data_IF_010980109840
#
_entry.id   IF_010980109840
#
_cell.length_a   1.000
_cell.length_b   1.000
_cell.length_c   1.000
_cell.angle_alpha   90.00
_cell.angle_beta   90.00
_cell.angle_gamma   90.00
#
_symmetry.space_group_name_H-M   'P 1'
#
loop_
_entity.id
_entity.type
_entity.pdbx_description
1 polymer ?
#
# COMPACT_ATOMS: atom_id res chain seq x y z
N UNK A 1 12.40 20.08 -0.49
CA UNK A 1 10.69 19.91 -0.78
C UNK A 1 10.81 19.39 -1.67
N UNK A 2 10.95 18.16 -2.29
CA UNK A 2 11.00 17.41 -3.59
C UNK A 2 9.49 17.48 -4.10
N UNK A 3 8.71 17.72 -5.25
CA UNK A 3 7.71 17.27 -5.65
C UNK A 3 7.71 16.28 -6.24
N UNK A 4 7.09 14.93 -6.04
CA UNK A 4 7.47 13.58 -6.27
C UNK A 4 6.11 13.36 -7.31
N UNK A 5 5.54 13.87 -8.23
CA UNK A 5 5.01 13.08 -9.28
C UNK A 5 5.28 11.73 -9.87
N UNK A 6 4.05 11.13 -9.30
CA UNK A 6 4.63 9.50 -9.45
C UNK A 6 3.49 9.34 -10.62
N UNK A 7 3.51 8.75 -11.83
CA UNK A 7 2.96 8.22 -13.01
C UNK A 7 2.55 6.88 -12.84
N UNK A 8 1.41 6.01 -12.12
CA UNK A 8 1.16 4.75 -11.64
C UNK A 8 1.83 3.66 -13.52
N UNK A 9 2.41 4.62 -14.60
CA UNK A 9 2.61 3.51 -15.37
C UNK A 9 3.72 3.11 -16.24
N UNK A 10 4.73 3.68 -15.61
CA UNK A 10 6.20 3.29 -15.03
C UNK A 10 6.83 3.57 -13.59
N UNK A 11 7.78 2.86 -13.08
CA UNK A 11 8.53 2.74 -12.80
C UNK A 11 9.44 3.83 -12.21
N UNK A 12 9.17 5.20 -12.84
CA UNK A 12 10.07 6.29 -13.28
C UNK A 12 9.86 7.10 -12.39
N UNK A 13 10.73 7.31 -11.58
CA UNK A 13 10.76 8.76 -10.66
C UNK A 13 11.24 9.90 -11.38
N UNK A 14 9.88 10.56 -12.02
CA UNK A 14 10.93 12.02 -12.40
C UNK A 14 11.18 12.82 -11.14
N UNK A 15 12.49 12.81 -11.28
CA UNK A 15 13.25 13.91 -10.35
C UNK A 15 13.32 15.38 -11.44
N UNK A 16 12.89 16.23 -10.55
CA UNK A 16 12.58 17.45 -11.17
C UNK A 16 13.52 18.13 -9.88
N UNK A 17 14.94 17.57 -10.65
CA UNK A 17 16.06 18.57 -9.95
C UNK A 17 15.48 19.86 -10.64
N UNK A 18 15.35 21.18 -9.62
CA UNK A 18 14.82 22.47 -9.71
C UNK A 18 16.35 23.48 -10.40
N UNK A 19 16.49 23.50 -11.54
CA UNK A 19 17.62 24.39 -11.50
C UNK A 19 17.38 24.91 -13.25
N UNK A 20 15.97 25.60 -13.46
CA UNK A 20 16.18 26.32 -14.77
C UNK A 20 14.59 27.24 -14.59
N UNK A 21 14.85 28.27 -14.04
CA UNK A 21 13.82 29.89 -13.66
C UNK A 21 12.10 29.09 -14.75
N UNK A 22 11.60 28.97 -14.10
CA UNK A 22 9.59 29.24 -14.71
C UNK A 22 10.10 29.93 -15.61
N UNK A 23 9.55 29.69 -17.00
CA UNK A 23 9.48 30.97 -18.22
C UNK A 23 8.15 31.66 -17.53
N UNK A 24 8.37 32.98 -17.28
CA UNK A 24 7.42 34.11 -16.78
C UNK A 24 6.80 34.78 -18.27
N UNK A 25 6.84 33.37 -19.17
CA UNK A 25 6.08 34.02 -20.08
C UNK A 25 4.65 33.95 -20.11
N UNK A 26 3.79 34.21 -21.44
CA UNK A 26 2.47 33.98 -22.04
C UNK A 26 2.14 32.57 -21.80
N UNK A 27 1.12 32.09 -20.71
CA UNK A 27 0.81 30.73 -20.62
C UNK A 27 1.25 30.12 -19.30
N UNK A 28 2.09 30.43 -18.33
CA UNK A 28 2.64 29.69 -16.93
C UNK A 28 1.56 30.02 -16.21
N UNK A 29 1.16 28.39 -15.61
CA UNK A 29 0.23 28.37 -14.81
C UNK A 29 0.06 29.16 -13.45
N UNK A 30 1.23 29.31 -12.64
CA UNK A 30 1.28 30.24 -11.78
C UNK A 30 2.26 31.46 -12.10
N UNK A 31 0.78 32.37 -12.88
CA UNK A 31 1.14 34.20 -13.48
C UNK A 31 0.82 35.15 -12.16
N UNK A 32 1.10 36.10 -12.67
CA UNK A 32 0.67 37.25 -10.86
C UNK A 32 -0.61 37.12 -10.28
N UNK A 33 -1.45 37.33 -11.55
CA UNK A 33 -2.42 37.28 -11.42
C UNK A 33 -3.36 35.83 -10.79
N UNK A 34 -2.67 34.49 -10.85
CA UNK A 34 -3.11 33.25 -10.39
C UNK A 34 -2.54 33.47 -8.92
N UNK A 35 -1.45 33.90 -8.99
CA UNK A 35 -0.46 34.01 -7.52
C UNK A 35 -1.30 35.05 -6.84
N UNK A 36 -1.74 35.96 -7.09
CA UNK A 36 -2.58 37.03 -7.03
C UNK A 36 -4.09 36.10 -6.50
N UNK A 37 -4.46 35.83 -7.19
CA UNK A 37 -5.91 35.32 -6.49
C UNK A 37 -6.10 34.26 -5.45
N UNK A 38 -4.91 33.42 -5.64
CA UNK A 38 -4.64 32.19 -4.64
C UNK A 38 -3.99 33.04 -3.47
N UNK A 39 -3.47 34.04 -3.02
CA UNK A 39 -3.14 35.01 -1.94
C UNK A 39 -4.68 35.26 -1.19
N UNK A 40 -5.59 35.78 -2.42
CA UNK A 40 -6.50 36.38 -1.94
C UNK A 40 -7.92 35.22 -1.31
N UNK A 41 -8.04 34.44 -1.91
CA UNK A 41 -8.54 33.27 -1.48
C UNK A 41 -8.38 32.68 -0.24
N UNK A 42 -6.82 32.62 -0.09
CA UNK A 42 -6.39 32.31 1.10
C UNK A 42 -6.38 33.17 2.61
N UNK A 43 -6.55 34.92 2.26
CA UNK A 43 -7.15 35.59 3.04
C UNK A 43 -8.23 35.72 3.65
N UNK A 44 -9.05 35.34 2.30
CA UNK A 44 -11.04 35.41 2.98
C UNK A 44 -11.31 33.67 3.52
N UNK A 45 -10.39 32.91 3.21
CA UNK A 45 -10.47 31.56 3.99
C UNK A 45 -10.01 31.65 5.51
N UNK A 46 -9.05 32.33 5.88
CA UNK A 46 -8.30 32.43 7.34
C UNK A 46 -9.57 33.92 7.91
N UNK A 47 -10.00 34.62 7.04
CA UNK A 47 -10.42 35.10 7.70
C UNK A 47 -12.40 34.92 8.19
N UNK A 48 -12.84 33.75 7.36
CA UNK A 48 -14.15 33.44 7.65
C UNK A 48 -14.72 32.10 7.58
N UNK A 49 -13.70 30.82 7.85
CA UNK A 49 -14.09 30.07 7.46
C UNK A 49 -13.72 29.77 9.62
N UNK A 50 -14.95 28.95 9.55
CA UNK A 50 -15.46 29.13 11.17
C UNK A 50 -14.39 28.22 11.97
N UNK A 51 -13.52 26.77 11.36
CA UNK A 51 -12.83 26.09 12.07
C UNK A 51 -11.41 26.56 11.82
N UNK A 52 -10.10 26.23 12.65
CA UNK A 52 -8.88 26.05 12.23
C UNK A 52 -8.44 25.76 11.58
N UNK A 53 -7.51 26.03 10.28
CA UNK A 53 -7.42 25.90 9.39
C UNK A 53 -5.86 25.73 9.67
N UNK A 54 -5.37 23.89 8.81
CA UNK A 54 -3.89 23.57 8.71
C UNK A 54 -3.42 23.93 7.48
N UNK A 55 -2.05 25.12 7.07
CA UNK A 55 -2.03 25.39 6.50
C UNK A 55 -1.30 24.65 5.12
N UNK A 56 -0.91 23.44 5.77
CA UNK A 56 -0.32 22.18 4.76
C UNK A 56 -1.68 21.42 4.29
N UNK A 57 -3.12 21.40 4.59
CA UNK A 57 -3.99 21.01 3.92
C UNK A 57 -4.55 21.64 2.80
N UNK A 58 -4.51 22.80 2.97
CA UNK A 58 -4.67 23.85 1.95
C UNK A 58 -3.54 23.96 0.90
N UNK A 59 -1.71 23.54 1.11
CA UNK A 59 -1.25 23.35 -0.05
C UNK A 59 -1.68 22.04 -0.37
N UNK A 60 -1.64 20.72 -0.03
CA UNK A 60 -1.83 19.86 -0.76
C UNK A 60 -3.21 20.25 -1.46
N UNK A 61 -4.21 20.31 -1.13
CA UNK A 61 -5.67 20.88 -1.82
C UNK A 61 -5.03 21.57 -3.31
N UNK A 62 -3.85 22.83 -3.27
CA UNK A 62 -3.54 23.16 -4.63
C UNK A 62 -2.62 22.49 -5.35
N UNK A 63 -1.98 21.27 -4.62
CA UNK A 63 -1.43 20.25 -5.18
C UNK A 63 -2.11 19.38 -6.44
N UNK A 64 -2.82 19.29 -5.54
CA UNK A 64 -4.06 18.13 -5.71
C UNK A 64 -4.83 18.55 -6.93
N UNK A 65 -5.60 20.10 -6.78
CA UNK A 65 -6.35 20.48 -8.23
C UNK A 65 -5.38 20.22 -8.91
N UNK A 66 -3.83 21.12 -8.91
CA UNK A 66 -3.44 21.34 -9.99
C UNK A 66 -3.15 20.12 -11.15
N UNK A 67 -3.35 19.04 -10.65
CA UNK A 67 -3.16 17.53 -11.33
C UNK A 67 -4.16 17.49 -11.71
N UNK A 68 -5.37 17.09 -11.15
CA UNK A 68 -7.07 17.32 -11.20
C UNK A 68 -7.17 17.95 -12.25
N UNK A 69 -6.56 19.24 -12.58
CA UNK A 69 -6.72 19.81 -13.42
C UNK A 69 -6.80 19.30 -15.30
N UNK A 70 -5.80 18.40 -14.81
CA UNK A 70 -5.43 17.69 -16.22
C UNK A 70 -6.54 16.51 -16.47
N UNK A 71 -7.56 16.30 -16.02
CA UNK A 71 -8.28 15.77 -16.14
C UNK A 71 -8.38 14.21 -16.66
N UNK A 72 -7.18 13.74 -15.79
CA UNK A 72 -6.53 12.14 -16.39
C UNK A 72 -6.81 11.52 -15.13
N UNK A 73 -7.46 10.93 -14.84
CA UNK A 73 -7.99 9.59 -14.01
C UNK A 73 -6.76 9.11 -13.43
N UNK A 74 -5.82 8.94 -13.75
CA UNK A 74 -4.48 8.17 -13.81
C UNK A 74 -3.53 9.17 -13.19
N UNK A 75 -3.67 10.83 -13.21
CA UNK A 75 -2.59 11.25 -12.65
C UNK A 75 -3.40 11.91 -11.07
N UNK A 76 -2.80 11.23 -10.58
CA UNK A 76 -2.30 11.74 -8.87
C UNK A 76 -1.62 12.23 -8.46
N UNK A 77 -1.50 13.49 -7.63
CA UNK A 77 -0.62 13.72 -6.43
C UNK A 77 -1.03 12.96 -5.47
N UNK A 78 0.01 12.62 -4.61
CA UNK A 78 0.27 12.04 -3.87
C UNK A 78 0.78 12.82 -2.46
N UNK A 79 0.67 13.39 -1.30
CA UNK A 79 1.55 13.98 -0.44
C UNK A 79 2.90 13.12 0.23
N UNK A 80 3.00 12.73 0.97
CA UNK A 80 4.54 12.24 1.73
C UNK A 80 3.70 10.90 2.28
N UNK A 81 2.71 11.38 3.11
CA UNK A 81 2.30 10.26 3.91
C UNK A 81 1.30 8.82 3.14
N UNK A 82 0.79 9.66 1.96
CA UNK A 82 -0.25 9.07 0.91
C UNK A 82 0.68 8.32 0.27
N UNK A 83 1.90 8.99 -0.15
CA UNK A 83 3.13 8.61 -0.64
C UNK A 83 3.55 6.85 -0.33
N UNK A 84 3.95 7.57 0.74
CA UNK A 84 4.48 6.35 1.75
C UNK A 84 2.98 5.40 1.66
N UNK A 85 2.06 5.22 2.19
CA UNK A 85 0.97 4.61 2.01
C UNK A 85 1.03 3.31 0.73
N UNK A 86 0.94 4.44 -0.52
CA UNK A 86 0.93 3.66 -1.50
C UNK A 86 2.05 3.17 -2.43
N UNK A 87 3.37 3.30 -1.68
CA UNK A 87 4.42 2.19 -1.64
C UNK A 87 4.61 1.11 -0.81
N UNK A 88 4.02 0.79 0.35
CA UNK A 88 3.26 -0.02 1.19
C UNK A 88 2.22 -1.26 0.13
N UNK A 89 1.17 -0.47 0.37
CA UNK A 89 0.31 -1.20 -1.49
C UNK A 89 0.89 -1.41 -2.55
N UNK A 90 1.99 -1.30 -3.35
CA UNK A 90 2.56 -1.24 -4.29
C UNK A 90 3.58 -2.69 -3.84
N UNK A 91 4.27 -2.07 -2.86
CA UNK A 91 5.71 -3.29 -2.78
C UNK A 91 5.10 -4.57 -2.03
N UNK A 92 3.87 -4.58 -1.35
CA UNK A 92 3.56 -5.72 -0.58
C UNK A 92 4.82 -5.76 0.68
N UNK A 93 5.18 -4.54 1.07
CA UNK A 93 5.97 -4.66 2.19
C UNK A 93 5.93 -3.64 3.41
N UNK A 94 5.90 -3.43 4.42
CA UNK A 94 5.32 -3.04 5.68
C UNK A 94 6.33 -3.78 6.91
N UNK A 95 6.62 -2.40 7.45
CA UNK A 95 7.18 -2.66 8.97
C UNK A 95 5.99 -3.00 9.61
N UNK A 96 5.81 -4.62 10.56
CA UNK A 96 4.42 -4.35 11.12
C UNK A 96 4.28 -5.78 12.03
N UNK A 97 3.49 -6.41 12.59
CA UNK A 97 3.05 -7.38 13.46
C UNK A 97 2.69 -8.76 12.34
N UNK A 98 2.75 -8.54 11.22
CA UNK A 98 1.79 -10.12 10.36
C UNK A 98 0.64 -10.37 10.52
N UNK A 99 -0.17 -9.45 11.32
CA UNK A 99 -1.86 -9.59 11.49
C UNK A 99 -2.44 -8.40 10.41
N UNK A 100 -3.72 -9.35 9.98
CA UNK A 100 -4.56 -8.69 9.47
C UNK A 100 -5.89 -8.34 10.19
N UNK A 101 -6.43 -7.35 10.08
CA UNK A 101 -7.36 -6.61 11.03
C UNK A 101 -8.09 -6.28 10.58
N UNK A 102 -9.82 -6.47 10.87
CA UNK A 102 -11.05 -5.66 10.58
C UNK A 102 -11.92 -4.85 11.97
N UNK A 103 -12.72 -4.21 11.40
CA UNK A 103 -13.18 -3.34 12.55
C UNK A 103 -14.50 -3.23 12.18
N UNK A 104 -15.42 -3.51 13.21
CA UNK A 104 -17.00 -3.13 13.02
C UNK A 104 -17.33 -2.33 13.52
N UNK A 105 -18.51 -1.21 11.91
CA UNK A 105 -18.46 0.00 12.18
C UNK A 105 -19.48 0.54 13.27
N UNK A 106 -20.24 -0.75 13.75
CA UNK A 106 -21.25 0.19 14.81
C UNK A 106 -20.79 -0.20 16.24
N UNK A 107 -19.56 -1.19 16.12
CA UNK A 107 -19.31 -1.74 17.78
C UNK A 107 -17.87 -0.79 17.99
N UNK A 108 -17.20 -0.51 17.37
CA UNK A 108 -15.78 -0.39 16.92
C UNK A 108 -14.73 -1.34 17.42
N UNK A 109 -15.13 -2.51 17.38
CA UNK A 109 -14.29 -3.42 17.88
C UNK A 109 -13.68 -4.15 17.06
N UNK A 110 -12.45 -3.89 16.98
CA UNK A 110 -11.27 -4.68 16.15
C UNK A 110 -10.90 -5.61 16.70
N UNK A 111 -11.07 -6.65 15.46
CA UNK A 111 -10.82 -8.40 15.58
C UNK A 111 -9.93 -8.34 14.64
N UNK A 112 -8.82 -9.66 15.21
CA UNK A 112 -7.69 -10.30 14.32
C UNK A 112 -8.63 -11.37 13.26
N UNK A 113 -8.62 -10.95 11.85
CA UNK A 113 -9.42 -11.28 10.84
C UNK A 113 -8.23 -13.03 10.39
N UNK A 114 -6.76 -12.53 10.48
CA UNK A 114 -5.64 -13.59 10.13
C UNK A 114 -4.62 -13.55 10.58
N UNK A 115 -3.95 -14.39 11.21
CA UNK A 115 -2.74 -14.22 11.12
C UNK A 115 -1.67 -14.74 10.28
N UNK A 116 -0.88 -14.55 9.61
CA UNK A 116 -0.02 -14.71 8.81
C UNK A 116 1.24 -15.64 9.46
N UNK A 117 1.37 -16.68 8.67
CA UNK A 117 2.50 -17.79 8.92
C UNK A 117 4.32 -17.15 8.89
N UNK A 118 5.10 -17.85 9.89
CA UNK A 118 6.15 -16.68 9.55
C UNK A 118 6.48 -15.53 10.63
N UNK A 119 5.32 -14.70 10.64
CA UNK A 119 5.24 -13.70 11.66
C UNK A 119 5.34 -13.45 12.87
N UNK A 120 5.77 -12.07 12.90
CA UNK A 120 5.92 -11.94 14.69
C UNK A 120 4.81 -12.48 15.28
N UNK A 121 3.10 -11.79 14.96
CA UNK A 121 1.96 -11.89 15.65
C UNK A 121 1.90 -13.97 15.89
N UNK A 122 2.01 -14.64 14.53
CA UNK A 122 2.25 -16.01 14.86
C UNK A 122 2.91 -16.22 16.20
N UNK A 123 4.41 -15.99 16.05
CA UNK A 123 5.47 -16.26 17.35
C UNK A 123 4.72 -15.91 18.10
N UNK A 124 4.48 -14.73 18.59
CA UNK A 124 3.75 -13.78 19.97
C UNK A 124 2.62 -14.81 20.44
N UNK A 125 1.87 -15.74 19.55
CA UNK A 125 0.62 -16.39 19.67
C UNK A 125 -0.80 -16.02 19.58
N UNK A 126 -0.71 -14.99 18.96
CA UNK A 126 -2.28 -14.42 18.29
C UNK A 126 -2.58 -15.04 17.58
N UNK A 127 -3.87 -14.95 17.42
CA UNK A 127 -4.80 -16.24 17.23
C UNK A 127 -5.74 -15.16 16.35
N UNK A 128 -6.59 -15.80 15.08
CA UNK A 128 -7.67 -15.24 14.57
C UNK A 128 -8.80 -15.36 15.61
N UNK A 129 -9.85 -14.02 15.50
CA UNK A 129 -10.43 -13.88 16.46
C UNK A 129 -10.14 -13.11 17.88
N UNK A 130 -9.07 -13.25 18.15
CA UNK A 130 -8.43 -12.55 18.79
C UNK A 130 -9.10 -10.81 18.81
N UNK A 131 -9.77 -10.53 20.42
CA UNK A 131 -10.29 -9.18 19.79
C UNK A 131 -9.34 -7.92 20.75
N UNK A 132 -8.88 -7.01 19.41
CA UNK A 132 -7.98 -5.85 20.21
C UNK A 132 -8.31 -5.18 21.08
N UNK A 133 -7.90 -5.18 22.27
CA UNK A 133 -8.29 -3.99 23.52
C UNK A 133 -7.77 -3.04 23.07
N UNK A 134 -6.25 -2.92 23.57
CA UNK A 134 -5.41 -1.79 23.70
C UNK A 134 -4.34 -1.81 22.64
N UNK A 135 -3.41 -0.93 22.02
CA UNK A 135 -2.42 -0.91 21.41
C UNK A 135 -1.21 0.79 22.50
N UNK A 136 -0.33 -0.27 22.94
CA UNK A 136 0.58 0.70 23.63
C UNK A 136 -0.10 1.67 24.70
N UNK A 137 -1.15 0.89 25.87
CA UNK A 137 -2.12 1.34 26.37
C UNK A 137 -3.03 2.77 25.69
N UNK A 138 -3.04 2.76 24.28
CA UNK A 138 -4.28 3.72 23.85
C UNK A 138 -5.68 2.53 23.40
N UNK A 139 -6.42 2.93 23.99
CA UNK A 139 -8.17 1.76 23.79
C UNK A 139 -8.53 1.98 22.24
N UNK A 140 -8.41 0.85 21.70
CA UNK A 140 -8.71 0.12 20.32
C UNK A 140 -10.25 0.74 19.85
N UNK A 141 -10.73 0.35 20.61
CA UNK A 141 -12.28 0.75 20.06
C UNK A 141 -12.58 2.57 20.25
N UNK A 142 -11.36 2.98 20.61
CA UNK A 142 -11.61 4.51 20.60
C UNK A 142 -11.16 5.48 19.41
N UNK A 143 -10.55 4.86 18.41
CA UNK A 143 -9.86 5.26 17.16
C UNK A 143 -10.48 4.82 15.97
N UNK A 144 -10.74 4.95 14.58
CA UNK A 144 -10.91 4.46 13.18
C UNK A 144 -9.79 3.31 13.31
N UNK A 145 -9.93 2.17 12.52
CA UNK A 145 -8.99 1.30 12.30
C UNK A 145 -7.33 1.69 11.04
N UNK A 146 -7.60 2.62 10.87
CA UNK A 146 -6.83 3.14 10.25
C UNK A 146 -5.42 4.05 11.33
N UNK A 147 -6.16 4.83 11.72
CA UNK A 147 -5.22 5.01 12.89
C UNK A 147 -4.61 4.03 14.23
N UNK A 148 -5.53 3.02 14.18
CA UNK A 148 -4.80 1.96 15.07
C UNK A 148 -3.68 1.49 14.40
N UNK A 149 -3.59 0.85 13.07
CA UNK A 149 -2.70 0.62 12.38
C UNK A 149 -1.47 1.29 12.55
N UNK A 150 -1.73 2.54 12.35
CA UNK A 150 -0.53 3.52 12.30
C UNK A 150 -0.03 3.05 13.82
N UNK A 151 -0.50 3.40 14.58
CA UNK A 151 0.15 2.51 16.08
C UNK A 151 0.87 1.14 16.10
N UNK A 152 0.36 0.49 15.30
CA UNK A 152 0.84 -1.11 15.37
C UNK A 152 2.10 -1.35 14.39
N UNK A 153 1.97 -0.24 13.67
CA UNK A 153 3.41 -0.33 12.68
C UNK A 153 4.43 0.45 13.26
N UNK A 154 5.61 0.48 12.57
CA UNK A 154 6.46 1.08 13.17
C UNK A 154 8.32 0.57 12.67
N UNK A 155 9.02 1.61 13.43
CA UNK A 155 10.37 1.39 12.82
C UNK A 155 10.55 -0.58 12.96
N UNK A 156 11.68 -1.11 12.20
CA UNK A 156 11.90 -2.06 12.48
C UNK A 156 12.50 -2.53 13.56
N UNK A 157 11.99 -3.69 14.65
CA UNK A 157 13.11 -3.78 15.46
C UNK A 157 12.30 -3.25 16.87
N UNK A 158 11.55 -2.26 16.75
CA UNK A 158 10.54 -1.61 17.61
C UNK A 158 9.47 -2.58 18.18
N UNK A 159 9.13 -2.40 19.11
CA UNK A 159 8.17 -3.27 19.94
C UNK A 159 7.08 -2.51 20.40
N UNK A 160 5.89 -3.63 19.78
CA UNK A 160 4.69 -2.68 19.88
C UNK A 160 3.86 -3.84 21.53
N UNK A 161 3.48 -3.10 21.61
CA UNK A 161 2.25 -3.88 23.07
C UNK A 161 1.32 -4.09 23.40
N UNK A 162 0.50 -4.86 22.72
CA UNK A 162 -1.14 -6.06 22.79
C UNK A 162 -1.92 -6.06 23.75
N UNK A 163 -2.55 -5.36 24.32
CA UNK A 163 -3.76 -5.98 25.04
C UNK A 163 -5.23 -6.43 24.25
N UNK A 164 -5.58 -7.84 24.58
CA UNK A 164 -6.21 -8.46 23.43
C UNK A 164 -7.36 -9.27 24.88
N UNK A 165 -8.49 -9.20 24.24
CA UNK A 165 -9.87 -10.65 24.78
C UNK A 165 -9.85 -11.33 23.69
N UNK A 166 -9.23 -12.61 24.60
CA UNK A 166 -9.71 -14.21 23.55
C UNK A 166 -10.76 -14.64 23.62
N UNK A 167 -11.77 -14.47 22.80
CA UNK A 167 -13.15 -15.41 22.99
C UNK A 167 -13.25 -16.64 23.04
N UNK A 168 -12.69 -17.36 22.82
CA UNK A 168 -12.13 -18.64 23.15
C UNK A 168 -11.93 -19.36 23.87
N UNK A 169 -11.09 -18.35 24.72
CA UNK A 169 -11.13 -18.94 26.61
C UNK A 169 -11.60 -18.00 27.44
N UNK A 170 -12.05 -17.08 27.01
CA UNK A 170 -12.49 -15.97 27.59
C UNK A 170 -11.33 -15.49 28.60
N UNK A 171 -10.12 -15.33 27.61
CA UNK A 171 -9.24 -14.56 28.71
C UNK A 171 -8.71 -12.95 27.98
N UNK A 172 -7.97 -12.77 29.07
CA UNK A 172 -7.44 -11.32 28.52
C UNK A 172 -6.19 -11.59 29.04
N UNK A 173 -5.33 -10.73 27.64
CA UNK A 173 -3.65 -11.71 27.48
C UNK A 173 -3.14 -10.45 26.70
N UNK A 174 -2.43 -10.67 26.89
CA UNK A 174 -0.64 -9.34 26.68
C UNK A 174 0.18 -9.97 26.15
N UNK A 175 0.84 -9.18 24.58
CA UNK A 175 1.38 -9.46 23.86
C UNK A 175 2.54 -8.62 23.82
N UNK A 176 4.05 -8.50 23.73
CA UNK A 176 4.77 -7.88 23.37
C UNK A 176 5.45 -8.42 21.83
N UNK A 177 4.87 -7.55 21.25
CA UNK A 177 5.19 -8.48 19.25
C UNK A 177 6.10 -7.18 19.29
N UNK A 178 7.21 -7.50 18.48
CA UNK A 178 8.52 -7.38 17.47
C UNK A 178 8.01 -6.64 15.83
N UNK A 179 8.17 -5.54 15.46
CA UNK A 179 7.82 -4.99 14.30
C UNK A 179 8.94 -5.54 13.70
N UNK A 180 8.46 -6.36 12.06
CA UNK A 180 9.79 -7.06 11.19
C UNK A 180 9.11 -6.16 9.63
N UNK A 181 10.21 -7.19 8.74
CA UNK A 181 9.96 -6.95 7.63
C UNK A 181 8.44 -7.69 7.43
N UNK A 182 7.39 -7.48 7.24
CA UNK A 182 6.24 -8.41 6.17
C UNK A 182 6.42 -8.45 5.08
N UNK A 183 6.06 -9.53 4.88
CA UNK A 183 5.80 -9.83 2.85
C UNK A 183 4.83 -10.60 3.22
N UNK A 184 3.53 -10.12 2.64
CA UNK A 184 2.37 -10.52 2.62
C UNK A 184 2.74 -11.41 1.43
N UNK A 185 1.99 -12.82 1.65
CA UNK A 185 1.96 -13.76 0.45
C UNK A 185 0.81 -13.32 -0.52
N UNK A 186 1.37 -13.32 -1.96
CA UNK A 186 0.31 -12.99 -2.85
C UNK A 186 0.34 -13.93 -4.39
N UNK A 187 0.77 -15.43 -3.40
CA UNK A 187 1.15 -16.47 -4.73
C UNK A 187 0.45 -17.21 -3.19
N UNK A 188 -0.97 -18.34 -4.31
CA UNK A 188 -1.25 -19.67 -3.56
C UNK A 188 -1.00 -20.87 -4.94
N UNK A 189 -0.63 -21.61 -4.44
CA UNK A 189 -0.66 -22.54 -4.70
C UNK A 189 -1.90 -23.87 -4.72
N UNK A 190 -1.95 -25.05 -5.50
CA UNK A 190 -1.75 -26.47 -4.97
C UNK A 190 -2.04 -27.30 -6.38
N UNK A 191 -1.57 -28.53 -5.41
CA UNK A 191 -1.96 -29.99 -6.69
C UNK A 191 -3.28 -30.77 -6.86
N UNK A 192 -4.19 -30.06 -8.32
CA UNK A 192 -5.08 -31.04 -8.41
C UNK A 192 -4.28 -32.61 -8.97
N UNK A 193 -5.82 -33.53 -8.86
CA UNK A 193 -5.78 -34.71 -9.49
C UNK A 193 -5.40 -34.54 -10.77
N UNK A 194 -4.95 -35.43 -11.39
CA UNK A 194 -4.30 -35.85 -13.03
C UNK A 194 -3.00 -34.89 -12.78
N UNK A 195 -2.67 -34.16 -11.61
CA UNK A 195 -0.82 -33.75 -12.06
C UNK A 195 -0.99 -32.30 -12.59
N UNK A 196 -2.40 -31.78 -12.53
CA UNK A 196 -2.81 -30.37 -13.03
C UNK A 196 -2.30 -29.15 -11.72
N UNK A 197 -1.11 -28.66 -11.41
CA UNK A 197 -0.83 -27.64 -11.14
C UNK A 197 -1.84 -26.16 -11.34
N UNK A 198 -2.04 -25.68 -9.93
CA UNK A 198 -2.77 -24.06 -9.72
C UNK A 198 -2.46 -23.58 -9.31
N UNK A 199 -1.94 -22.15 -9.45
CA UNK A 199 -1.15 -21.22 -9.19
C UNK A 199 -2.51 -20.01 -8.90
N UNK A 200 -3.04 -19.20 -8.05
CA UNK A 200 -3.74 -18.20 -7.52
C UNK A 200 -2.81 -17.42 -7.53
N UNK A 201 -2.56 -15.65 -8.16
CA UNK A 201 -2.08 -14.31 -7.97
C UNK A 201 -3.17 -13.53 -7.34
N UNK A 202 -3.28 -13.20 -6.55
CA UNK A 202 -3.63 -12.10 -5.68
C UNK A 202 -3.77 -10.51 -6.28
N UNK A 203 -2.22 -10.57 -5.87
CA UNK A 203 -1.82 -8.98 -6.34
C UNK A 203 -0.59 -9.35 -6.94
N UNK A 204 0.06 -7.99 -7.79
CA UNK A 204 1.40 -8.33 -8.65
C UNK A 204 2.33 -7.10 -7.21
N UNK A 205 3.07 -7.72 -6.56
CA UNK A 205 3.97 -7.33 -5.79
C UNK A 205 5.58 -7.17 -5.82
N UNK A 206 5.80 -6.94 -5.29
CA UNK A 206 7.66 -7.25 -5.31
C UNK A 206 8.31 -8.50 -5.45
N UNK A 207 7.43 -9.31 -4.44
CA UNK A 207 8.11 -10.61 -4.07
C UNK A 207 7.47 -11.58 -4.79
N UNK A 208 6.10 -11.04 -5.78
CA UNK A 208 5.41 -12.10 -6.61
C UNK A 208 5.80 -13.02 -7.55
N UNK A 209 6.70 -12.39 -8.21
CA UNK A 209 7.77 -13.19 -9.06
C UNK A 209 8.32 -14.46 -8.26
N UNK A 210 9.01 -14.09 -7.27
CA UNK A 210 10.05 -14.90 -6.50
C UNK A 210 8.41 -16.25 -5.71
N UNK A 211 7.66 -15.96 -4.77
CA UNK A 211 6.46 -16.88 -4.74
C UNK A 211 5.83 -17.45 -5.84
N UNK A 212 5.78 -17.03 -7.03
CA UNK A 212 5.22 -17.88 -8.04
C UNK A 212 6.26 -18.60 -8.56
N UNK A 213 7.64 -18.52 -8.75
CA UNK A 213 9.04 -19.01 -9.20
C UNK A 213 9.02 -20.70 -8.07
N UNK A 214 8.84 -20.11 -6.79
CA UNK A 214 8.73 -21.20 -5.64
C UNK A 214 7.70 -22.11 -5.72
N UNK A 215 6.28 -21.60 -6.12
CA UNK A 215 5.33 -22.17 -6.24
C UNK A 215 4.86 -23.30 -7.22
N UNK A 216 5.94 -22.84 -8.55
CA UNK A 216 6.06 -23.74 -9.60
C UNK A 216 6.56 -25.20 -9.69
N UNK A 217 8.34 -24.26 -9.02
CA UNK A 217 9.27 -25.62 -8.41
C UNK A 217 8.39 -26.28 -7.35
N UNK A 218 7.89 -26.34 -6.09
CA UNK A 218 7.44 -27.02 -5.27
C UNK A 218 5.95 -28.09 -6.56
N UNK A 219 5.05 -27.56 -7.35
CA UNK A 219 4.33 -27.92 -8.41
C UNK A 219 5.11 -29.29 -9.51
N UNK A 220 6.18 -28.85 -9.74
CA UNK A 220 6.97 -29.40 -10.85
C UNK A 220 7.57 -31.06 -9.87
N UNK A 221 8.18 -30.36 -8.64
CA UNK A 221 8.65 -31.71 -7.57
C UNK A 221 7.63 -32.63 -7.26
N UNK A 222 6.40 -32.15 -7.36
CA UNK A 222 4.80 -33.25 -7.21
C UNK A 222 4.22 -33.54 -8.60
N UNK A 223 5.67 -33.52 -9.76
CA UNK A 223 5.14 -33.97 -10.45
C UNK A 223 4.18 -33.18 -11.77
N UNK A 224 3.69 -32.10 -11.75
CA UNK A 224 2.73 -31.56 -12.02
C UNK A 224 2.88 -31.33 -13.69
N UNK A 225 2.22 -32.15 -14.80
CA UNK A 225 2.15 -31.97 -16.03
C UNK A 225 1.57 -30.56 -16.58
N UNK A 226 0.59 -29.99 -16.30
CA UNK A 226 0.08 -28.82 -16.63
C UNK A 226 -0.50 -27.81 -15.85
N UNK A 227 -0.34 -26.10 -15.68
CA UNK A 227 -0.34 -25.31 -15.26
C UNK A 227 -1.39 -24.38 -15.53
N UNK A 228 -2.04 -24.34 -14.72
CA UNK A 228 -3.64 -23.13 -14.67
C UNK A 228 -3.34 -21.94 -13.64
N UNK A 229 -2.75 -20.64 -14.27
CA UNK A 229 -2.47 -19.38 -13.49
C UNK A 229 -3.52 -18.92 -13.42
N UNK A 230 -4.31 -18.32 -12.01
CA UNK A 230 -5.28 -17.83 -12.29
C UNK A 230 -5.28 -16.68 -11.28
N UNK A 231 -5.50 -15.35 -12.06
CA UNK A 231 -5.59 -13.98 -11.80
C UNK A 231 -6.81 -13.33 -11.71
N UNK A 232 -7.59 -14.15 -11.64
CA UNK A 232 -9.59 -13.46 -11.37
C UNK A 232 -9.23 -12.52 -10.19
N UNK A 233 -10.40 -11.64 -9.90
CA UNK A 233 -10.02 -10.87 -8.92
C UNK A 233 -8.38 -9.51 -8.64
N UNK A 234 -7.39 -9.92 -9.69
CA UNK A 234 -6.40 -9.17 -9.42
C UNK A 234 -6.47 -8.06 -9.84
N UNK A 235 -6.29 -7.09 -8.59
CA UNK A 235 -6.25 -5.94 -9.80
C UNK A 235 -5.20 -4.90 -9.73
N UNK A 236 -4.04 -6.07 -10.53
CA UNK A 236 -2.89 -5.46 -11.00
C UNK A 236 -1.72 -5.67 -10.13
N UNK A 237 -0.78 -4.45 -10.05
CA UNK A 237 0.26 -4.16 -9.54
C UNK A 237 1.31 -3.69 -10.13
N UNK A 238 2.66 -3.75 -9.69
CA UNK A 238 3.72 -4.06 -10.53
C UNK A 238 4.23 -4.49 -11.99
N UNK A 239 4.75 -3.98 -12.97
CA UNK A 239 4.48 -4.15 -14.33
C UNK A 239 5.84 -5.35 -14.18
N UNK A 240 6.84 -5.06 -13.84
CA UNK A 240 8.32 -5.61 -12.90
C UNK A 240 7.77 -7.18 -12.60
N UNK A 241 6.93 -7.39 -11.28
CA UNK A 241 6.56 -8.71 -10.78
C UNK A 241 6.01 -9.20 -12.62
N UNK A 242 5.43 -8.85 -13.14
CA UNK A 242 4.47 -9.66 -14.63
C UNK A 242 5.52 -10.08 -15.32
N UNK A 243 6.11 -8.99 -15.83
CA UNK A 243 7.59 -9.20 -16.96
C UNK A 243 8.41 -10.36 -16.47
N UNK A 244 8.73 -10.65 -14.88
CA UNK A 244 9.20 -11.79 -14.38
C UNK A 244 8.97 -12.99 -14.75
N UNK A 245 8.00 -13.10 -14.13
CA UNK A 245 6.73 -14.46 -14.00
C UNK A 245 6.59 -14.25 -15.91
N UNK A 246 6.39 -13.44 -16.82
CA UNK A 246 6.10 -13.61 -17.72
C UNK A 246 7.56 -14.18 -18.31
N UNK A 247 8.49 -14.00 -18.15
CA UNK A 247 9.83 -14.50 -18.85
C UNK A 247 10.02 -15.78 -18.44
N UNK A 248 9.70 -16.11 -17.79
CA UNK A 248 10.12 -17.73 -16.82
C UNK A 248 8.76 -18.77 -17.91
N UNK A 249 7.95 -18.36 -18.34
CA UNK A 249 7.22 -19.08 -18.84
C UNK A 249 6.40 -18.74 -20.64
N UNK A 250 7.51 -17.54 -21.27
CA UNK A 250 6.94 -17.15 -22.95
C UNK A 250 8.36 -17.57 -22.94
N UNK A 251 8.64 -17.84 -24.13
CA UNK A 251 9.65 -18.02 -25.27
C UNK A 251 10.04 -16.41 -25.28
N UNK A 252 11.31 -16.27 -25.30
CA UNK A 252 12.09 -14.70 -25.95
C UNK A 252 11.36 -13.90 -26.72
N UNK A 253 11.08 -12.92 -26.06
CA UNK A 253 9.80 -11.85 -26.96
C UNK A 253 10.10 -10.28 -26.46
N UNK A 254 9.67 -9.62 -26.70
CA UNK A 254 8.72 -8.56 -26.06
C UNK A 254 7.36 -8.71 -24.96
N UNK A 255 7.83 -8.40 -23.99
CA UNK A 255 6.40 -8.37 -23.42
C UNK A 255 5.68 -7.39 -23.28
N UNK A 256 6.48 -6.14 -22.94
CA UNK A 256 5.34 -5.06 -22.71
C UNK A 256 6.73 -3.72 -22.99
N UNK A 257 6.19 -2.87 -23.53
CA UNK A 257 6.71 -1.25 -23.51
C UNK A 257 5.89 -0.39 -22.95
N UNK A 258 6.98 0.68 -22.70
CA UNK A 258 6.19 2.24 -22.55
C UNK A 258 6.83 2.95 -23.48
N UNK A 259 5.68 3.75 -24.13
CA UNK A 259 6.21 4.81 -24.89
C UNK A 259 5.40 6.15 -24.43
N UNK A 260 6.75 7.65 -24.45
CA UNK A 260 6.00 8.92 -24.06
C UNK A 260 5.81 9.24 -25.33
N UNK A 261 5.21 10.75 -24.96
CA UNK A 261 5.04 11.87 -25.82
C UNK A 261 5.95 12.09 -27.67
N UNK A 262 6.98 11.34 -26.99
CA UNK A 262 8.04 11.54 -27.82
C UNK A 262 8.57 10.60 -28.46
N UNK A 263 7.90 8.99 -28.35
CA UNK A 263 8.18 8.66 -29.01
C UNK A 263 9.07 7.10 -28.13
#
# INVERSE_FOLDING_TARGET
>A
TGINVACLATNSQILITNKESADDGEGAVLDADTVSKINELTAYTKLYYYDDIENEKLQDGLYTGLIDGLGDKYSVYYNAEDYQALQISTTGQYYGIGAGLSQDKDTMVVTVNKVYEGTPSESAGLLKDDVIVSVDGTEAASMELSELVKLIRGEKGTTVHLEIYRPSTEENLSFDVERQDITLPSVSHKMFEDGIGYVHIDSFETETAAQFEEAVKDLENQGMKALIIDVRYNPGGMVTAVVQILDDILPEGTVVYTEDKNG
#
